data_IF_901973296998
#
_entry.id   IF_901973296998
#
_cell.length_a   1.000
_cell.length_b   1.000
_cell.length_c   1.000
_cell.angle_alpha   90.00
_cell.angle_beta   90.00
_cell.angle_gamma   90.00
#
_symmetry.space_group_name_H-M   'P 1'
#
loop_
_entity.id
_entity.type
_entity.pdbx_description
1 polymer ?
#
# COMPACT_ATOMS: atom_id res chain seq x y z
N UNK A 1 -4.47 -21.44 -32.44
CA UNK A 1 -4.97 -19.64 -31.94
C UNK A 1 -4.50 -19.60 -31.20
N UNK A 2 -3.60 -18.80 -30.33
CA UNK A 2 -3.76 -18.67 -28.52
C UNK A 2 -4.71 -17.56 -28.44
N UNK A 3 -5.65 -17.49 -27.87
CA UNK A 3 -6.49 -16.45 -27.54
C UNK A 3 -4.97 -15.19 -26.82
N UNK A 4 -5.53 -13.78 -27.37
CA UNK A 4 -5.25 -13.19 -27.27
C UNK A 4 -5.20 -12.51 -25.51
N UNK A 5 -3.79 -12.19 -24.49
CA UNK A 5 -4.27 -12.23 -23.30
C UNK A 5 -5.39 -10.62 -23.40
N UNK A 6 -6.46 -11.15 -22.44
CA UNK A 6 -6.87 -10.43 -22.33
C UNK A 6 -6.34 -8.53 -21.92
N UNK A 7 -6.82 -7.38 -21.65
CA UNK A 7 -6.06 -6.60 -21.56
C UNK A 7 -5.64 -5.98 -19.81
N UNK A 8 -7.27 -6.65 -19.90
CA UNK A 8 -7.11 -6.85 -17.90
C UNK A 8 -5.83 -7.58 -17.13
N UNK A 9 -4.55 -7.94 -17.80
CA UNK A 9 -3.64 -8.64 -17.86
C UNK A 9 -2.71 -8.00 -17.29
N UNK A 10 -2.28 -6.89 -18.67
CA UNK A 10 -1.36 -5.98 -18.61
C UNK A 10 -1.98 -4.97 -17.72
N UNK A 11 -2.92 -4.92 -17.01
CA UNK A 11 -3.13 -3.59 -15.73
C UNK A 11 -2.36 -3.79 -14.73
N UNK A 12 -2.15 -2.67 -14.08
CA UNK A 12 -1.51 -2.51 -12.81
C UNK A 12 -2.47 -3.45 -11.76
N UNK A 13 -2.05 -4.29 -10.73
CA UNK A 13 -2.99 -4.51 -9.57
C UNK A 13 -2.58 -4.06 -8.58
N UNK A 14 -3.87 -3.07 -8.03
CA UNK A 14 -4.06 -2.49 -7.43
C UNK A 14 -3.84 -3.07 -5.55
N UNK A 15 -4.14 -4.36 -5.68
CA UNK A 15 -3.89 -5.06 -4.36
C UNK A 15 -2.28 -4.75 -4.10
N UNK A 16 -1.55 -4.89 -5.34
CA UNK A 16 0.02 -5.07 -5.28
C UNK A 16 0.67 -3.82 -4.61
N UNK A 17 0.34 -2.68 -4.86
CA UNK A 17 0.55 -1.39 -4.90
C UNK A 17 0.06 -0.81 -3.31
N UNK A 18 -1.02 -1.48 -2.89
CA UNK A 18 -1.65 -1.47 -1.30
C UNK A 18 -0.58 -2.37 -0.53
N UNK A 19 -0.10 -3.50 -0.72
CA UNK A 19 0.74 -4.19 -0.02
C UNK A 19 2.47 -3.64 -0.15
N UNK A 20 2.61 -3.10 -1.47
CA UNK A 20 4.26 -2.86 -1.30
C UNK A 20 3.93 -1.09 -0.86
N UNK A 21 2.98 -0.79 -0.54
CA UNK A 21 2.94 1.45 0.11
C UNK A 21 3.30 0.27 2.03
N UNK A 22 2.11 -0.56 2.13
CA UNK A 22 1.97 -0.69 3.47
C UNK A 22 3.07 -1.53 4.11
N UNK A 23 3.89 -2.32 3.24
CA UNK A 23 5.12 -3.06 3.69
C UNK A 23 6.04 -2.43 3.49
N UNK A 24 6.41 -1.85 1.86
CA UNK A 24 7.47 -1.42 1.97
C UNK A 24 7.86 0.57 1.43
N UNK A 25 6.61 0.89 1.99
CA UNK A 25 6.21 2.21 1.70
C UNK A 25 7.54 3.31 1.99
N UNK A 26 8.16 3.15 3.33
CA UNK A 26 9.38 3.90 3.84
C UNK A 26 10.87 3.89 2.55
N UNK A 27 10.87 2.83 2.10
CA UNK A 27 11.58 2.57 0.65
C UNK A 27 11.00 3.43 -1.26
N UNK A 28 9.35 3.65 -1.05
CA UNK A 28 8.98 3.82 -1.88
C UNK A 28 8.33 3.22 -2.79
N UNK A 29 8.52 1.33 -2.85
CA UNK A 29 8.61 0.68 -3.94
C UNK A 29 7.53 0.72 -4.76
N UNK A 30 6.27 0.98 -4.15
CA UNK A 30 5.23 1.17 -4.79
C UNK A 30 5.15 2.00 -5.71
N UNK A 31 5.89 3.27 -5.60
CA UNK A 31 5.94 4.12 -6.97
C UNK A 31 6.71 3.70 -7.76
N UNK A 32 7.46 2.87 -7.81
CA UNK A 32 8.50 2.15 -8.94
C UNK A 32 7.20 1.04 -9.79
N UNK A 33 6.88 0.23 -8.61
CA UNK A 33 5.76 -0.28 -9.28
C UNK A 33 4.36 0.56 -9.89
N UNK A 34 4.23 1.59 -9.65
CA UNK A 34 3.08 2.47 -10.23
C UNK A 34 3.56 3.48 -11.70
N UNK A 35 5.20 3.35 -12.02
CA UNK A 35 5.49 3.68 -12.93
C UNK A 35 6.13 5.43 -12.27
N UNK A 36 6.26 5.75 -11.63
CA UNK A 36 6.76 7.04 -11.04
C UNK A 36 8.07 7.26 -10.28
N UNK A 37 8.92 7.02 -10.98
CA UNK A 37 10.18 6.64 -10.34
C UNK A 37 11.07 7.85 -9.63
N UNK A 38 10.56 9.07 -9.87
CA UNK A 38 10.96 10.14 -9.58
C UNK A 38 10.90 10.03 -8.12
N UNK A 39 9.48 10.14 -7.89
CA UNK A 39 8.62 9.77 -6.78
C UNK A 39 9.16 8.85 -5.69
N UNK A 40 9.31 7.69 -6.18
CA UNK A 40 10.19 6.30 -5.50
C UNK A 40 12.00 6.33 -5.35
N UNK A 41 12.51 7.36 -5.89
CA UNK A 41 13.70 7.82 -5.81
C UNK A 41 13.70 8.85 -4.55
N UNK A 42 12.98 9.92 -4.66
CA UNK A 42 12.63 10.58 -3.75
C UNK A 42 12.14 10.10 -1.93
N UNK A 43 11.83 9.30 -2.37
CA UNK A 43 11.50 8.19 -0.58
C UNK A 43 12.95 8.04 -0.25
N UNK A 44 13.34 6.50 -1.56
CA UNK A 44 14.62 6.01 -1.12
C UNK A 44 15.55 6.88 -0.47
N UNK A 45 15.50 8.49 -1.32
CA UNK A 45 17.08 9.14 -0.25
C UNK A 45 16.20 9.66 0.71
N UNK A 46 15.54 9.75 1.54
CA UNK A 46 14.58 10.34 2.72
C UNK A 46 14.24 9.22 3.15
N UNK A 47 13.86 7.89 3.39
CA UNK A 47 13.47 6.94 4.03
C UNK A 47 14.41 6.89 5.11
N UNK A 48 15.46 7.33 5.22
CA UNK A 48 16.23 7.25 7.17
C UNK A 48 15.74 8.32 7.86
N UNK A 49 14.59 8.95 7.29
CA UNK A 49 13.91 10.36 8.02
C UNK A 49 12.46 9.71 8.74
N UNK A 50 12.45 8.54 8.18
CA UNK A 50 11.07 7.91 8.16
C UNK A 50 9.80 8.51 8.24
N UNK A 51 9.91 10.00 7.71
CA UNK A 51 8.80 10.83 6.47
C UNK A 51 8.17 9.83 5.31
N UNK A 52 8.73 9.28 4.82
CA UNK A 52 7.90 8.49 3.51
C UNK A 52 7.29 7.05 4.19
N UNK A 53 7.67 6.90 5.22
CA UNK A 53 6.49 5.62 5.59
C UNK A 53 5.26 5.50 6.10
N UNK A 54 5.46 7.31 7.04
CA UNK A 54 3.79 8.09 6.89
C UNK A 54 3.32 8.30 5.87
N UNK A 55 3.83 8.73 4.95
CA UNK A 55 3.17 9.14 3.65
C UNK A 55 2.86 8.01 2.89
N UNK A 56 3.59 7.01 2.82
CA UNK A 56 3.35 5.88 2.01
C UNK A 56 2.12 5.00 3.01
N UNK A 57 1.67 4.70 4.20
CA UNK A 57 0.75 4.66 5.04
C UNK A 57 -0.32 5.54 4.90
N UNK A 58 -0.29 6.68 4.26
CA UNK A 58 -1.48 7.38 3.71
C UNK A 58 -1.85 6.88 2.26
N UNK A 59 -0.46 6.79 1.73
CA UNK A 59 -1.28 6.19 0.13
C UNK A 59 -1.44 4.88 0.07
N UNK A 60 -1.23 4.00 0.92
CA UNK A 60 -1.30 2.53 1.12
C UNK A 60 -3.30 2.48 1.50
N UNK A 61 -3.94 3.63 2.74
CA UNK A 61 -5.21 3.75 2.92
C UNK A 61 -5.91 4.25 1.50
N UNK A 62 -5.16 5.34 1.20
CA UNK A 62 -6.17 6.13 -0.29
C UNK A 62 -6.05 4.76 -1.41
N UNK A 63 -5.34 4.04 -1.31
CA UNK A 63 -5.07 2.62 -2.12
C UNK A 63 -6.21 1.51 -2.22
N UNK A 64 -5.94 1.84 -0.73
CA UNK A 64 -7.13 0.54 -0.24
C UNK A 64 -8.45 0.75 -0.54
N UNK A 65 -9.01 2.06 -0.54
CA UNK A 65 -10.38 2.50 -0.50
C UNK A 65 -10.83 3.11 -1.70
N UNK A 66 -9.59 3.14 -2.84
CA UNK A 66 -10.40 3.56 -3.98
C UNK A 66 -10.71 2.91 -4.31
N UNK A 67 -11.84 2.84 -5.98
CA UNK A 67 -12.88 2.01 -6.45
C UNK A 67 -11.90 1.41 -7.68
N UNK A 68 -11.86 -0.10 -8.50
CA UNK A 68 -11.28 -0.23 -9.15
C UNK A 68 -11.14 0.89 -10.86
N UNK A 69 -12.44 1.82 -10.87
CA UNK A 69 -12.98 2.67 -11.89
C UNK A 69 -11.86 3.95 -11.53
N UNK A 70 -11.64 4.12 -10.77
CA UNK A 70 -10.62 5.23 -10.13
C UNK A 70 -9.49 5.01 -9.97
N UNK A 71 -8.80 3.42 -9.78
CA UNK A 71 -7.52 3.05 -9.84
C UNK A 71 -7.23 2.89 -11.62
N UNK A 72 -8.37 2.17 -12.21
CA UNK A 72 -8.08 2.33 -13.59
C UNK A 72 -7.80 3.65 -14.14
N UNK A 73 -8.86 4.68 -13.96
CA UNK A 73 -8.31 5.76 -14.97
C UNK A 73 -7.15 6.79 -14.31
N UNK A 74 -5.95 5.96 -12.94
CA UNK A 74 -5.64 6.71 -12.59
C UNK A 74 -4.25 6.23 -13.50
N UNK A 75 -3.87 4.49 -13.26
CA UNK A 75 -3.05 3.78 -13.09
C UNK A 75 -3.28 2.97 -14.54
N UNK A 76 -4.33 2.62 -14.96
CA UNK A 76 -4.31 1.55 -16.04
C UNK A 76 -5.48 2.24 -17.10
N UNK A 77 -5.24 3.49 -17.75
CA UNK A 77 -5.97 4.23 -18.92
C UNK A 77 -7.39 3.83 -18.96
N UNK A 78 -7.69 3.38 -17.73
CA UNK A 78 -9.81 3.50 -17.78
C UNK A 78 -9.90 1.91 -18.20
N UNK A 79 -8.74 0.57 -17.79
CA UNK A 79 -8.73 -0.74 -18.13
C UNK A 79 -9.23 -0.78 -16.45
N UNK A 80 -10.92 -1.35 -16.23
CA UNK A 80 -11.05 -1.88 -14.49
C UNK A 80 -9.72 -3.32 -14.31
N UNK A 81 -9.09 -3.32 -13.27
CA UNK A 81 -8.66 -4.09 -12.84
C UNK A 81 -9.24 -4.79 -11.53
N UNK A 82 -8.93 -5.61 -10.63
CA UNK A 82 -9.10 -6.58 -9.62
C UNK A 82 -9.66 -5.29 -8.96
N UNK A 83 -10.72 -5.31 -8.05
CA UNK A 83 -10.92 -4.30 -6.80
C UNK A 83 -9.79 -4.91 -5.68
N UNK A 84 -9.44 -4.02 -4.72
CA UNK A 84 -8.92 -4.58 -3.50
C UNK A 84 -9.98 -4.99 -2.46
N UNK A 85 -10.10 -5.89 -2.03
CA UNK A 85 -11.01 -6.54 -1.11
C UNK A 85 -11.11 -5.66 0.30
N UNK A 86 -12.26 -5.40 0.53
CA UNK A 86 -12.63 -4.39 1.55
C UNK A 86 -11.53 -4.54 3.27
N UNK A 87 -11.69 -5.84 3.67
CA UNK A 87 -11.18 -6.27 4.45
C UNK A 87 -9.59 -6.17 4.46
N UNK A 88 -8.56 -5.74 3.35
CA UNK A 88 -7.51 -5.73 3.44
C UNK A 88 -7.01 -4.90 4.13
N UNK A 89 -7.29 -3.37 3.80
CA UNK A 89 -6.86 -2.33 4.38
C UNK A 89 -7.07 -2.37 5.90
N UNK A 90 -8.20 -2.69 5.94
CA UNK A 90 -8.85 -3.13 7.48
C UNK A 90 -7.72 -3.36 8.28
N UNK A 91 -7.69 -4.52 7.60
CA UNK A 91 -6.57 -5.67 8.71
C UNK A 91 -5.32 -4.64 8.54
N UNK A 92 -4.79 -4.40 7.66
CA UNK A 92 -2.87 -3.55 7.45
C UNK A 92 -3.37 -2.24 8.36
N UNK A 93 -4.37 -2.09 8.73
CA UNK A 93 -4.66 -0.85 10.28
C UNK A 93 -4.67 -1.20 11.29
N UNK A 94 -5.51 -2.11 11.41
CA UNK A 94 -6.27 -2.79 12.90
C UNK A 94 -5.25 -3.49 13.42
N UNK A 95 -4.60 -4.66 12.53
CA UNK A 95 -3.77 -5.36 13.47
C UNK A 95 -2.55 -5.26 13.67
N UNK A 96 -1.91 -3.97 13.51
CA UNK A 96 -0.40 -3.00 13.73
C UNK A 96 -1.23 -2.10 15.01
N UNK A 97 -2.42 -1.92 15.41
CA UNK A 97 -2.83 -1.06 16.10
C UNK A 97 -2.85 -2.06 17.54
N UNK A 98 -3.34 -2.74 16.93
CA UNK A 98 -3.87 -3.91 18.19
C UNK A 98 -2.36 -4.92 18.87
N UNK A 99 -1.97 -5.19 18.09
CA UNK A 99 -0.29 -5.49 18.62
C UNK A 99 0.15 -4.32 18.79
N UNK A 100 0.55 -3.09 18.74
CA UNK A 100 0.55 -1.84 19.30
C UNK A 100 0.63 -1.63 20.53
N UNK A 101 -1.04 -1.69 21.09
CA UNK A 101 -2.14 -1.80 22.41
C UNK A 101 -1.42 -2.95 23.28
N UNK A 102 -1.19 -4.14 22.34
CA UNK A 102 -0.80 -5.02 23.14
C UNK A 102 0.42 -5.36 23.81
N UNK A 103 1.19 -4.69 23.07
CA UNK A 103 2.88 -4.40 23.86
C UNK A 103 2.68 -3.17 24.52
N UNK A 104 2.13 -2.62 24.38
CA UNK A 104 1.90 -1.48 25.86
C UNK A 104 1.68 -1.99 26.72
N UNK A 105 0.56 -2.20 26.45
CA UNK A 105 -0.14 -3.10 28.09
C UNK A 105 0.29 -4.04 28.59
N UNK A 106 1.44 -5.11 27.44
CA UNK A 106 2.14 -5.82 28.43
C UNK A 106 3.56 -4.69 28.99
N UNK A 107 4.05 -3.92 28.62
CA UNK A 107 5.12 -2.95 28.81
C UNK A 107 4.53 -2.78 30.58
N UNK A 108 2.95 -2.24 30.12
CA UNK A 108 2.96 -1.40 31.38
C UNK A 108 2.60 -2.25 32.49
N UNK A 109 2.06 -3.48 32.65
CA UNK A 109 1.48 -4.84 33.43
C UNK A 109 3.13 -5.50 34.04
N UNK A 110 4.39 -4.94 33.52
CA UNK A 110 5.88 -5.27 33.66
C UNK A 110 6.56 -4.09 34.83
N UNK A 111 5.87 -2.53 34.51
CA UNK A 111 6.23 -1.61 36.01
C UNK A 111 5.09 -1.71 37.40
N UNK A 112 5.24 -3.14 37.63
CA UNK A 112 4.68 -3.24 39.20
C UNK A 112 5.49 -2.64 39.93
N UNK A 113 5.69 -1.02 40.29
CA UNK A 113 6.50 -0.58 40.98
C UNK A 113 5.91 -0.70 42.82
#
# INVERSE_FOLDING_TARGET
MKQPIPASRLSRDQTRAVLLAALLGDFGLHHFYLGEPYLGMLYLLFCWTGVPGVLASLEAYRYGFMSADAWAARYNGGIPGRPVPRWLPIALFVVPLVVFVAILAAIGAGYDF
#
